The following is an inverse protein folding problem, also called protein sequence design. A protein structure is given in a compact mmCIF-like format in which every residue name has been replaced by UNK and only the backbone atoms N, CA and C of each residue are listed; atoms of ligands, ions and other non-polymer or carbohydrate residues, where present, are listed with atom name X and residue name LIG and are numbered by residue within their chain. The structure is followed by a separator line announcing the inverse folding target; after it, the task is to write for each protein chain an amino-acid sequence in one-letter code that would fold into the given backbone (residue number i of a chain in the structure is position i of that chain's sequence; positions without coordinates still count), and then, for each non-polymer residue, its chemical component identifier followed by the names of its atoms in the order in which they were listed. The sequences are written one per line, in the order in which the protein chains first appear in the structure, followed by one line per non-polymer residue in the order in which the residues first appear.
data_IF_587679377875
#
_entry.id   IF_587679377875
#
_cell.length_a   1.000
_cell.length_b   1.000
_cell.length_c   1.000
_cell.angle_alpha   90.00
_cell.angle_beta   90.00
_cell.angle_gamma   90.00
#
_symmetry.space_group_name_H-M   'P 1'
#
loop_
_entity.id
_entity.type
_entity.pdbx_description
1 polymer ?
#
# COMPACT_ATOMS: atom_id res chain seq x y z
N UNK A 1 9.42 -5.22 2.34
CA UNK A 1 10.34 -5.19 1.43
C UNK A 1 10.33 -4.42 0.34
N UNK A 2 12.18 -3.80 0.59
CA UNK A 2 13.16 -2.86 -0.07
C UNK A 2 12.68 -2.95 -1.20
N UNK A 3 13.10 -1.39 -2.33
CA UNK A 3 12.88 -1.47 -4.18
C UNK A 3 13.90 -2.34 -4.45
N UNK A 4 15.32 -2.56 -3.70
CA UNK A 4 16.35 -3.38 -3.95
C UNK A 4 16.10 -4.90 -4.49
N UNK A 5 15.09 -5.52 -3.25
CA UNK A 5 14.65 -6.74 -3.40
C UNK A 5 13.74 -6.93 -4.62
N UNK A 6 12.80 -5.89 -4.77
CA UNK A 6 12.17 -5.78 -5.85
C UNK A 6 12.90 -5.52 -7.77
N UNK A 7 14.23 -5.26 -7.44
CA UNK A 7 14.81 -5.17 -8.70
C UNK A 7 15.36 -6.66 -8.74
N UNK A 8 15.66 -7.56 -7.71
CA UNK A 8 16.39 -8.41 -7.69
C UNK A 8 15.54 -9.41 -8.19
N UNK A 9 13.93 -9.39 -8.17
CA UNK A 9 12.83 -9.99 -7.95
C UNK A 9 12.32 -9.60 -9.80
N UNK A 10 12.73 -8.77 -10.55
CA UNK A 10 12.56 -8.63 -11.71
C UNK A 10 13.60 -9.25 -12.49
N UNK A 11 15.01 -9.46 -11.62
CA UNK A 11 16.20 -10.07 -12.94
C UNK A 11 15.86 -11.07 -12.58
N UNK A 12 15.07 -11.80 -11.98
CA UNK A 12 14.54 -13.36 -11.89
C UNK A 12 13.82 -13.28 -13.46
N UNK A 13 13.18 -12.22 -14.01
CA UNK A 13 12.38 -12.43 -15.12
C UNK A 13 12.64 -11.73 -16.58
N UNK A 14 14.55 -11.95 -16.23
CA UNK A 14 15.05 -11.87 -17.54
C UNK A 14 14.78 -12.80 -18.65
N UNK A 15 14.70 -12.71 -19.57
CA UNK A 15 14.48 -14.14 -21.01
C UNK A 15 13.03 -14.45 -20.99
N UNK A 16 12.05 -13.93 -20.21
CA UNK A 16 10.68 -14.23 -19.92
C UNK A 16 9.92 -13.60 -20.60
N UNK A 17 8.68 -13.66 -21.49
CA UNK A 17 7.83 -12.77 -22.07
C UNK A 17 6.84 -12.41 -21.04
N UNK A 18 6.78 -10.98 -20.86
CA UNK A 18 6.06 -10.19 -19.50
C UNK A 18 4.59 -10.06 -20.33
N UNK A 19 3.62 -11.08 -19.57
CA UNK A 19 1.93 -10.80 -20.05
C UNK A 19 1.65 -9.20 -19.49
N UNK A 20 0.79 -8.50 -20.68
CA UNK A 20 0.90 -6.88 -20.39
C UNK A 20 -0.70 -7.34 -20.51
N UNK A 21 -1.26 -6.35 -19.65
CA UNK A 21 -3.00 -6.08 -19.15
C UNK A 21 -3.86 -5.88 -20.58
N UNK A 22 -2.84 -5.03 -21.52
CA UNK A 22 -2.94 -4.58 -22.26
C UNK A 22 -2.84 -5.68 -23.79
N UNK A 23 -3.96 -5.90 -23.95
CA UNK A 23 -3.77 -7.22 -25.07
C UNK A 23 -2.46 -6.46 -26.61
N UNK A 24 -1.32 -7.64 -26.83
CA UNK A 24 -0.83 -7.34 -28.23
C UNK A 24 0.15 -6.57 -27.81
N UNK A 25 0.87 -6.07 -25.99
CA UNK A 25 1.58 -5.14 -26.13
C UNK A 25 2.49 -5.81 -24.74
N UNK A 26 2.24 -7.03 -24.79
CA UNK A 26 3.62 -8.10 -23.95
C UNK A 26 4.96 -7.76 -24.63
N UNK A 27 6.00 -7.73 -23.42
CA UNK A 27 7.18 -7.49 -23.84
C UNK A 27 8.29 -8.41 -23.06
N UNK A 28 9.45 -8.67 -23.84
CA UNK A 28 10.58 -9.48 -22.75
C UNK A 28 11.19 -8.71 -22.20
N UNK A 29 11.45 -9.45 -20.84
CA UNK A 29 12.71 -7.89 -20.10
C UNK A 29 14.60 -8.99 -21.04
N UNK A 30 14.97 -8.36 -21.14
CA UNK A 30 16.03 -8.77 -21.41
C UNK A 30 17.61 -8.93 -20.68
N UNK A 31 17.41 -7.11 -20.18
CA UNK A 31 18.50 -7.24 -18.97
C UNK A 31 18.15 -6.25 -18.44
N UNK A 32 19.61 -5.86 -16.98
CA UNK A 32 18.97 -4.70 -15.52
C UNK A 32 20.54 -4.99 -16.02
N UNK A 33 21.10 -3.09 -16.32
CA UNK A 33 21.46 -2.18 -15.89
C UNK A 33 21.65 -1.78 -14.61
N UNK A 34 22.22 -1.85 -13.82
CA UNK A 34 22.45 -1.45 -12.20
C UNK A 34 23.39 -0.92 -11.98
N UNK A 35 24.20 -0.51 -12.57
CA UNK A 35 25.06 0.99 -12.71
C UNK A 35 24.18 2.12 -13.51
N UNK A 36 23.67 2.15 -14.28
CA UNK A 36 22.80 2.98 -14.98
C UNK A 36 21.53 3.18 -14.60
N UNK A 37 20.87 2.59 -13.77
CA UNK A 37 19.49 2.30 -12.53
C UNK A 37 18.16 1.94 -14.22
N UNK A 38 18.68 1.03 -15.01
CA UNK A 38 17.87 0.85 -16.00
C UNK A 38 17.27 -0.64 -16.47
N UNK A 39 16.46 -0.89 -16.66
CA UNK A 39 15.85 -2.19 -16.98
C UNK A 39 16.24 -2.11 -18.62
N UNK A 40 16.68 -3.16 -19.44
CA UNK A 40 16.56 -3.30 -21.16
C UNK A 40 15.09 -4.45 -20.99
N UNK A 41 14.23 -4.21 -22.34
CA UNK A 41 13.10 -5.16 -22.72
C UNK A 41 13.16 -4.69 -24.36
N UNK A 42 12.52 -5.53 -24.80
CA UNK A 42 12.43 -5.81 -26.22
C UNK A 42 10.63 -5.66 -26.17
N UNK A 43 10.27 -5.12 -27.05
CA UNK A 43 8.47 -4.69 -27.50
C UNK A 43 8.38 -6.26 -28.65
N UNK A 44 6.75 -6.49 -28.35
CA UNK A 44 6.18 -6.77 -29.00
C UNK A 44 6.32 -6.62 -30.59
N UNK A 45 6.97 -5.54 -31.09
CA UNK A 45 7.07 -4.90 -32.87
C UNK A 45 9.41 -5.18 -32.34
N UNK A 46 9.51 -5.98 -31.86
CA UNK A 46 10.72 -6.59 -31.71
C UNK A 46 12.05 -5.09 -30.79
N UNK A 47 11.63 -3.93 -30.76
CA UNK A 47 12.39 -2.46 -30.90
C UNK A 47 12.66 -2.84 -29.16
N UNK A 48 14.30 -2.81 -29.23
CA UNK A 48 14.79 -2.77 -27.72
C UNK A 48 15.04 -0.99 -27.47
N UNK A 49 14.10 -0.99 -25.88
CA UNK A 49 13.86 0.12 -25.12
C UNK A 49 14.78 -0.11 -23.87
N UNK A 50 14.92 0.98 -23.01
CA UNK A 50 15.25 0.81 -21.79
C UNK A 50 14.17 1.63 -21.00
N UNK A 51 14.23 1.29 -19.48
CA UNK A 51 13.11 2.02 -18.75
C UNK A 51 14.33 2.21 -17.59
N UNK A 52 14.10 3.60 -16.80
CA UNK A 52 14.72 4.03 -15.26
C UNK A 52 14.06 3.49 -14.09
N UNK A 53 14.51 2.50 -13.64
CA UNK A 53 14.25 2.36 -11.89
C UNK A 53 13.06 3.20 -11.26
N UNK A 54 13.81 4.34 -11.61
CA UNK A 54 12.74 5.89 -10.55
C UNK A 54 10.97 5.90 -11.40
N UNK A 55 11.15 5.26 -12.69
CA UNK A 55 9.80 4.58 -12.93
C UNK A 55 9.13 3.32 -12.02
N UNK A 56 9.83 2.46 -11.79
CA UNK A 56 9.42 1.26 -11.12
C UNK A 56 9.25 1.50 -9.83
N UNK A 57 10.11 2.34 -9.06
CA UNK A 57 10.14 2.83 -7.93
C UNK A 57 8.72 3.55 -7.28
N UNK A 58 8.44 4.74 -8.68
CA UNK A 58 7.39 5.23 -7.95
C UNK A 58 6.14 4.40 -7.77
N UNK A 59 5.90 3.52 -8.82
CA UNK A 59 4.72 2.76 -9.20
C UNK A 59 4.96 1.70 -7.18
N UNK A 60 5.95 1.26 -7.31
CA UNK A 60 6.17 0.81 -5.35
C UNK A 60 5.59 1.41 -4.80
N UNK A 61 6.32 2.56 -4.49
CA UNK A 61 6.04 3.34 -3.62
C UNK A 61 4.84 3.60 -3.72
N UNK A 62 4.24 3.76 -4.44
CA UNK A 62 2.53 3.79 -4.60
C UNK A 62 1.79 3.10 -4.02
N UNK A 63 2.51 1.54 -4.62
CA UNK A 63 1.71 0.42 -4.09
C UNK A 63 2.07 -0.13 -2.71
N UNK A 64 3.26 0.75 -1.99
CA UNK A 64 2.89 0.72 -0.66
C UNK A 64 2.60 1.46 0.29
N UNK A 65 2.44 2.53 -0.52
CA UNK A 65 1.62 3.74 0.71
C UNK A 65 0.01 3.25 0.05
N UNK A 66 -0.96 3.11 -0.62
CA UNK A 66 -1.74 2.80 -1.16
C UNK A 66 -2.38 1.32 -1.23
N UNK A 67 -3.41 1.28 -1.35
CA UNK A 67 -4.32 -0.38 -1.23
C UNK A 67 -4.26 -0.48 -3.12
N UNK A 68 -4.18 0.78 -3.62
CA UNK A 68 -3.92 0.56 -5.03
C UNK A 68 -3.07 1.57 -5.86
N UNK A 69 -2.88 1.10 -7.36
CA UNK A 69 -1.75 2.22 -7.85
C UNK A 69 -2.49 2.24 -9.71
N UNK A 70 -3.03 3.41 -9.82
CA UNK A 70 -3.18 3.54 -11.09
C UNK A 70 -2.11 4.01 -11.88
N UNK A 71 -1.05 3.28 -12.94
CA UNK A 71 -0.24 3.15 -13.38
C UNK A 71 0.44 5.23 -14.15
N UNK A 72 -0.36 5.33 -14.87
CA UNK A 72 -0.96 6.28 -15.68
C UNK A 72 -0.98 7.62 -14.71
N UNK A 73 -1.30 7.31 -14.05
CA UNK A 73 -1.52 8.91 -12.63
C UNK A 73 -0.26 9.02 -11.74
N UNK A 74 0.30 7.60 -11.61
CA UNK A 74 1.79 7.42 -11.05
C UNK A 74 2.70 8.41 -11.41
N UNK A 75 2.63 7.72 -12.77
CA UNK A 75 3.88 8.47 -13.60
C UNK A 75 3.44 9.95 -14.76
N UNK A 76 2.13 10.50 -14.56
CA UNK A 76 1.83 12.09 -14.99
C UNK A 76 1.58 12.07 -15.86
N UNK A 77 0.22 10.80 -16.60
CA UNK A 77 -0.63 11.44 -17.60
C UNK A 77 -0.67 10.04 -18.70
N UNK A 78 -1.27 9.95 -19.66
CA UNK A 78 -1.60 9.02 -20.56
C UNK A 78 -0.80 8.60 -21.87
N UNK A 79 0.15 7.85 -21.17
CA UNK A 79 1.63 7.65 -22.86
C UNK A 79 1.76 5.91 -22.78
N UNK A 80 1.90 6.09 -24.21
CA UNK A 80 1.72 4.55 -24.76
C UNK A 80 2.84 3.85 -24.55
N UNK A 81 4.23 3.97 -23.97
CA UNK A 81 5.61 3.49 -22.95
C UNK A 81 5.02 3.48 -21.81
N UNK A 82 3.94 4.17 -21.00
CA UNK A 82 3.52 3.47 -19.41
C UNK A 82 3.40 2.01 -19.24
N UNK A 83 2.89 1.38 -20.21
CA UNK A 83 2.67 0.02 -19.95
C UNK A 83 3.67 -0.65 -20.07
N UNK A 84 5.02 -0.28 -20.21
CA UNK A 84 6.07 -1.40 -19.95
C UNK A 84 6.49 -1.17 -18.58
N UNK A 85 6.36 -0.32 -17.68
CA UNK A 85 6.43 -0.42 -16.26
C UNK A 85 6.04 -0.88 -15.69
N UNK A 86 4.04 -1.00 -16.26
CA UNK A 86 3.48 -1.27 -15.85
C UNK A 86 3.10 -3.15 -15.74
N UNK A 87 3.63 -3.60 -16.96
CA UNK A 87 3.65 -4.71 -17.23
C UNK A 87 4.79 -5.47 -16.28
N UNK A 88 6.05 -5.08 -16.04
CA UNK A 88 6.91 -5.15 -15.30
C UNK A 88 6.71 -5.45 -14.28
N UNK A 89 5.84 -4.04 -13.29
CA UNK A 89 5.31 -4.77 -12.02
C UNK A 89 4.48 -5.84 -12.27
N UNK A 90 3.15 -5.74 -12.83
CA UNK A 90 2.18 -6.31 -13.21
C UNK A 90 2.53 -8.11 -13.13
N UNK A 91 3.55 -8.62 -13.69
CA UNK A 91 3.83 -9.68 -13.75
C UNK A 91 5.27 -10.27 -12.80
N UNK A 92 4.85 -9.70 -11.50
CA UNK A 92 5.69 -9.71 -9.97
C UNK A 92 4.98 -10.90 -9.61
N UNK A 93 5.29 -11.81 -8.71
CA UNK A 93 4.31 -13.06 -8.26
C UNK A 93 3.17 -12.41 -7.01
N UNK A 94 3.54 -11.00 -6.74
CA UNK A 94 3.06 -10.07 -5.29
C UNK A 94 2.34 -9.33 -5.65
N UNK A 95 1.51 -9.23 -7.07
CA UNK A 95 1.13 -8.01 -7.59
C UNK A 95 -0.07 -8.54 -9.15
N UNK A 96 -0.74 -8.36 -8.21
CA UNK A 96 -2.25 -8.49 -8.93
C UNK A 96 -2.99 -7.46 -9.83
N UNK A 97 -3.57 -7.23 -11.11
CA UNK A 97 -4.18 -6.45 -11.47
C UNK A 97 -6.10 -6.19 -11.59
N UNK A 98 -6.17 -5.19 -11.79
CA UNK A 98 -8.20 -5.37 -11.55
C UNK A 98 -8.48 -3.86 -12.05
N UNK A 99 -9.72 -3.48 -12.49
CA UNK A 99 -10.44 -2.51 -12.82
C UNK A 99 -11.25 -1.34 -11.75
N UNK A 100 -10.40 -0.54 -11.32
CA UNK A 100 -11.49 0.59 -10.21
C UNK A 100 -12.21 1.57 -11.62
N UNK A 101 -13.35 2.01 -11.79
CA UNK A 101 -13.73 2.63 -12.92
C UNK A 101 -13.55 2.66 -13.92
N UNK A 102 -13.36 1.84 -14.29
CA UNK A 102 -13.16 0.87 -15.73
C UNK A 102 -11.58 1.19 -15.84
N UNK A 103 -10.80 1.80 -15.28
CA UNK A 103 -8.93 2.10 -14.81
C UNK A 103 -8.56 0.74 -14.82
N UNK A 104 -7.09 0.57 -15.01
CA UNK A 104 -6.43 -0.62 -14.64
C UNK A 104 -5.64 0.22 -13.15
N UNK A 105 -5.57 -1.14 -12.31
CA UNK A 105 -5.01 -0.66 -11.04
C UNK A 105 -4.09 -2.01 -10.58
N UNK A 106 -2.96 -1.56 -9.94
CA UNK A 106 -1.95 -2.41 -9.26
C UNK A 106 -2.03 -2.72 -8.16
N UNK A 107 -2.07 -4.16 -7.24
CA UNK A 107 -2.08 -4.46 -5.74
C UNK A 107 -1.29 -5.11 -5.95
N UNK A 108 -0.89 -5.03 -4.29
CA UNK A 108 0.10 -6.10 -3.56
C UNK A 108 -0.56 -6.98 -3.17
N UNK A 109 -0.37 -8.25 -3.43
CA UNK A 109 -1.30 -9.38 -2.55
C UNK A 109 -0.09 -9.89 -1.17
N UNK A 110 -0.69 -10.39 -0.65
CA UNK A 110 0.15 -11.31 0.98
C UNK A 110 0.97 -11.84 0.53
N UNK A 111 0.41 -13.14 -0.28
CA UNK A 111 1.24 -14.15 -0.75
C UNK A 111 1.25 -14.26 -2.31
N UNK A 112 2.46 -14.97 -2.68
CA UNK A 112 3.03 -14.91 -4.06
C UNK A 112 2.05 -15.90 -4.66
N UNK A 113 0.59 -15.01 -5.25
CA UNK A 113 -0.01 -15.34 -6.11
C UNK A 113 -0.11 -15.77 -7.51
N UNK A 114 1.14 -16.08 -8.15
CA UNK A 114 1.32 -16.35 -9.80
C UNK A 114 2.46 -16.34 -9.60
N UNK A 115 3.51 -17.25 -11.42
CA UNK A 115 4.91 -17.24 -11.04
C UNK A 115 5.85 -15.73 -11.61
N UNK A 116 7.06 -16.06 -11.56
CA UNK A 116 7.08 -14.85 -12.49
C UNK A 116 7.42 -14.64 -13.87
N UNK A 117 6.59 -13.15 -13.99
CA UNK A 117 6.69 -13.49 -15.63
C UNK A 117 5.47 -13.82 -16.26
N UNK A 118 4.13 -14.27 -15.51
CA UNK A 118 2.90 -14.52 -15.48
C UNK A 118 2.10 -13.32 -15.21
N UNK A 119 0.66 -13.37 -15.58
CA UNK A 119 -0.46 -12.07 -15.50
C UNK A 119 -1.36 -12.38 -14.37
N UNK A 120 -2.06 -11.95 -13.42
CA UNK A 120 -3.05 -12.29 -12.72
C UNK A 120 -4.00 -11.23 -12.68
N UNK A 121 -5.02 -11.36 -13.04
CA UNK A 121 -6.31 -11.16 -12.59
C UNK A 121 -6.75 -11.23 -11.14
N UNK A 122 -6.99 -9.97 -10.73
CA UNK A 122 -7.50 -10.26 -9.31
C UNK A 122 -9.27 -10.45 -9.11
N UNK A 123 -9.30 -11.34 -8.28
CA UNK A 123 -10.68 -12.24 -7.97
C UNK A 123 -11.80 -10.78 -7.92
N UNK A 124 -12.91 -10.64 -7.61
CA UNK A 124 -13.57 -9.89 -8.18
C UNK A 124 -14.08 -9.19 -6.59
N UNK A 125 -13.85 -10.06 -5.51
CA UNK A 125 -14.86 -9.84 -4.40
C UNK A 125 -13.55 -9.04 -3.55
N UNK A 126 -12.04 -9.15 -3.80
CA UNK A 126 -11.11 -8.87 -3.01
C UNK A 126 -10.84 -7.39 -4.03
N UNK A 127 -11.08 -7.30 -5.33
CA UNK A 127 -10.95 -5.82 -5.71
C UNK A 127 -12.07 -4.62 -4.92
N UNK A 128 -13.21 -5.30 -5.15
CA UNK A 128 -14.42 -4.85 -3.91
C UNK A 128 -13.65 -4.36 -3.13
N UNK A 129 -13.05 -4.92 -1.96
CA UNK A 129 -12.54 -5.02 -0.60
C UNK A 129 -11.43 -3.81 -1.12
N UNK A 130 -10.38 -3.63 -1.92
CA UNK A 130 -9.48 -3.00 -2.31
C UNK A 130 -10.07 -1.39 -2.56
N UNK A 131 -11.26 -1.52 -3.66
CA UNK A 131 -11.96 -0.60 -3.84
C UNK A 131 -12.88 -0.03 -2.50
N UNK A 132 -13.33 -0.58 -1.95
CA UNK A 132 -13.81 0.43 -0.89
C UNK A 132 -13.01 1.11 0.43
N UNK A 133 -11.55 -0.42 0.36
CA UNK A 133 -10.41 0.77 1.35
C UNK A 133 -9.98 1.99 0.54
N UNK A 134 -9.42 2.08 -0.58
CA UNK A 134 -9.83 3.57 -1.08
C UNK A 134 -10.20 4.29 -1.36
N UNK A 135 -11.58 4.43 -1.31
CA UNK A 135 -13.09 5.12 -1.17
C UNK A 135 -12.96 5.71 0.06
N UNK A 136 -12.63 4.65 2.03
CA UNK A 136 -12.35 5.06 2.61
C UNK A 136 -11.61 5.94 2.95
N UNK A 137 -10.24 5.58 2.53
CA UNK A 137 -8.90 6.43 2.48
C UNK A 137 -8.90 7.49 1.96
N UNK A 138 -9.88 8.00 0.73
CA UNK A 138 -9.43 9.30 -0.63
C UNK A 138 -10.65 10.02 0.09
N UNK A 139 -11.67 9.48 1.56
CA UNK A 139 -12.58 10.45 2.32
C UNK A 139 -12.53 10.69 3.48
N UNK A 140 -11.24 10.00 4.23
CA UNK A 140 -10.68 10.18 5.11
C UNK A 140 -10.56 11.26 5.92
N UNK A 141 -11.31 12.28 6.24
CA UNK A 141 -10.63 14.02 6.98
C UNK A 141 -10.07 13.38 8.46
N UNK A 142 -9.75 12.59 9.40
CA UNK A 142 -9.61 12.41 10.57
C UNK A 142 -9.26 10.75 10.89
N UNK A 143 -8.42 10.51 11.38
CA UNK A 143 -7.72 8.95 11.75
C UNK A 143 -7.49 9.32 13.64
N UNK A 144 -8.07 8.43 14.42
CA UNK A 144 -8.40 8.31 15.64
C UNK A 144 -7.78 7.11 16.05
N UNK A 145 -6.63 7.41 16.50
CA UNK A 145 -6.17 5.51 17.50
C UNK A 145 -6.54 6.02 19.16
N UNK A 146 -7.45 4.39 19.16
CA UNK A 146 -8.08 4.14 20.65
C UNK A 146 -6.86 3.27 21.25
N UNK A 147 -6.32 3.65 22.18
CA UNK A 147 -5.20 2.55 22.65
C UNK A 147 -6.59 1.96 24.13
N UNK A 148 -6.28 0.60 24.07
CA UNK A 148 -7.57 -0.09 25.20
C UNK A 148 -6.72 -1.29 26.03
N UNK A 149 -6.94 -1.68 26.97
CA UNK A 149 -6.26 -2.90 27.97
C UNK A 149 -7.62 -3.98 27.77
N UNK A 150 -9.02 -3.62 27.47
CA UNK A 150 -9.85 -4.95 27.16
C UNK A 150 -10.46 -4.30 25.54
N UNK A 151 -9.80 -4.65 24.42
CA UNK A 151 -10.55 -4.39 23.04
C UNK A 151 -12.13 -4.89 23.43
N UNK A 152 -12.45 -6.13 23.93
CA UNK A 152 -13.56 -6.77 23.57
C UNK A 152 -14.94 -5.65 24.36
N UNK A 153 -14.66 -5.18 25.69
CA UNK A 153 -15.25 -4.18 26.09
C UNK A 153 -14.84 -2.75 25.22
N UNK A 154 -14.44 -2.38 24.51
CA UNK A 154 -14.23 -1.06 23.98
C UNK A 154 -14.92 -1.23 22.10
N UNK A 155 -14.80 -2.49 21.92
CA UNK A 155 -15.41 -3.02 20.43
C UNK A 155 -16.91 -2.74 21.16
N UNK A 156 -17.44 -3.35 22.07
CA UNK A 156 -18.84 -3.32 22.39
C UNK A 156 -19.43 -1.83 23.05
N UNK A 157 -18.44 -1.70 23.36
CA UNK A 157 -19.11 -0.06 23.66
C UNK A 157 -19.06 1.13 22.20
N UNK A 158 -17.93 0.76 21.12
CA UNK A 158 -18.23 1.39 20.15
C UNK A 158 -19.66 0.78 19.06
N UNK A 159 -19.70 -0.83 19.13
CA UNK A 159 -20.85 -0.93 18.61
C UNK A 159 -22.41 -0.45 19.03
N UNK A 160 -22.40 -0.62 19.89
CA UNK A 160 -23.76 0.21 20.83
C UNK A 160 -23.81 1.53 20.51
N UNK A 161 -22.57 2.46 20.64
CA UNK A 161 -23.19 3.64 20.62
C UNK A 161 -22.98 4.40 18.53
N UNK A 162 -22.18 3.08 17.87
CA UNK A 162 -22.32 3.90 16.87
C UNK A 162 -23.33 2.92 15.80
N UNK A 163 -23.73 1.71 16.48
CA UNK A 163 -24.55 0.67 15.47
C UNK A 163 -23.98 0.05 14.56
N UNK A 164 -22.27 -0.03 14.65
CA UNK A 164 -21.51 -0.85 13.80
C UNK A 164 -20.08 -1.00 14.23
N UNK A 165 -20.56 -2.65 13.92
CA UNK A 165 -19.27 -3.91 14.27
C UNK A 165 -17.43 -3.03 13.81
N UNK A 166 -16.92 -3.70 14.78
CA UNK A 166 -15.35 -3.26 14.18
C UNK A 166 -14.96 -4.33 13.67
N UNK A 167 -14.05 -3.78 12.74
CA UNK A 167 -13.57 -5.36 11.60
C UNK A 167 -11.67 -5.66 12.35
N UNK A 168 -11.58 -6.70 12.48
CA UNK A 168 -9.91 -7.31 12.47
C UNK A 168 -8.96 -7.00 11.95
N UNK A 169 -8.08 -6.15 11.85
CA UNK A 169 -6.81 -5.97 11.04
C UNK A 169 -5.92 -7.00 10.97
N UNK A 170 -5.88 -7.17 12.51
CA UNK A 170 -4.36 -8.34 12.70
C UNK A 170 -4.95 -8.68 15.11
N UNK A 171 -4.16 -9.04 14.93
CA UNK A 171 -4.16 -9.70 16.34
C UNK A 171 -3.72 -8.50 17.62
N UNK A 172 -5.41 -8.14 17.82
CA UNK A 172 -5.42 -6.88 19.17
C UNK A 172 -5.60 -5.85 18.45
N UNK A 173 -5.83 -5.86 17.18
CA UNK A 173 -5.91 -4.24 16.17
C UNK A 173 -7.06 -4.22 15.32
N UNK A 174 -7.81 -3.17 15.24
CA UNK A 174 -9.60 -3.86 15.06
C UNK A 174 -9.44 -1.76 14.13
N UNK A 175 -10.44 -2.09 12.72
CA UNK A 175 -10.68 -1.30 12.39
C UNK A 175 -12.12 -0.70 12.19
N UNK A 176 -12.52 0.77 11.87
CA UNK A 176 -14.02 1.31 11.04
C UNK A 176 -13.64 2.78 10.73
N UNK A 177 -14.31 2.90 9.84
CA UNK A 177 -14.50 3.85 8.90
C UNK A 177 -16.04 4.79 9.36
N UNK A 178 -16.28 5.77 10.13
CA UNK A 178 -17.59 6.29 9.86
C UNK A 178 -17.05 7.61 9.89
N UNK A 179 -18.61 8.80 9.34
CA UNK A 179 -18.19 9.86 8.94
C UNK A 179 -16.98 10.38 8.39
N UNK A 180 -16.38 10.16 7.76
CA UNK A 180 -15.21 10.43 7.10
C UNK A 180 -14.09 10.25 8.30
N UNK A 181 -14.06 10.07 9.09
CA UNK A 181 -12.95 9.25 10.46
C UNK A 181 -12.89 7.64 10.44
N UNK A 182 -11.67 7.31 10.25
CA UNK A 182 -10.86 6.39 11.07
C UNK A 182 -11.13 5.86 12.06
N UNK A 183 -11.38 5.10 13.00
CA UNK A 183 -11.03 4.67 14.04
C UNK A 183 -10.14 3.52 13.79
N UNK A 184 -8.85 3.55 14.67
CA UNK A 184 -8.44 2.28 15.07
C UNK A 184 -8.11 2.00 16.28
N UNK A 185 -8.80 0.72 16.52
CA UNK A 185 -8.51 0.14 18.27
C UNK A 185 -7.41 -0.48 18.40
N UNK A 186 -6.66 -0.66 19.12
CA UNK A 186 -5.36 -1.06 19.18
C UNK A 186 -5.11 -1.30 21.03
N UNK A 187 -4.49 -3.00 21.29
CA UNK A 187 -4.62 -3.50 22.35
C UNK A 187 -3.21 -3.01 23.15
N UNK A 188 -3.25 -1.86 24.43
CA UNK A 188 -2.11 -1.76 25.00
C UNK A 188 -0.58 -2.83 25.22
N UNK A 189 -1.49 -4.13 24.88
CA UNK A 189 0.17 -5.20 24.59
C UNK A 189 0.39 -4.65 23.60
N UNK A 190 0.25 -4.60 22.86
CA UNK A 190 0.42 -4.59 21.24
C UNK A 190 1.91 -3.58 20.92
N UNK A 191 1.94 -2.39 21.93
CA UNK A 191 2.62 -1.24 22.64
C UNK A 191 3.59 -1.31 23.39
N UNK A 192 3.93 -2.69 23.93
CA UNK A 192 4.45 -2.60 24.89
C UNK A 192 4.46 -1.57 26.20
N UNK A 193 3.51 -1.47 26.60
CA UNK A 193 3.02 -0.64 27.50
C UNK A 193 3.88 1.15 27.34
N UNK A 194 4.00 1.41 26.08
CA UNK A 194 4.92 2.38 26.33
C UNK A 194 3.53 3.73 25.67
N UNK A 195 2.31 3.87 26.03
CA UNK A 195 1.67 4.55 25.47
C UNK A 195 0.41 4.62 26.34
N UNK A 196 -0.02 5.91 26.89
CA UNK A 196 -1.39 5.37 27.70
C UNK A 196 -2.52 5.30 27.43
N UNK A 197 -3.50 4.38 28.05
CA UNK A 197 -5.13 3.83 27.57
C UNK A 197 -5.36 5.23 27.26
N UNK A 198 -6.15 5.96 26.03
CA UNK A 198 -6.51 6.99 25.92
C UNK A 198 -7.34 6.91 24.01
N UNK A 199 -7.68 8.01 23.69
CA UNK A 199 -8.59 8.29 22.51
C UNK A 199 -7.23 9.49 21.68
N UNK A 200 -6.05 9.32 20.83
CA UNK A 200 -5.58 9.90 20.23
C UNK A 200 -6.08 10.14 18.75
N UNK A 201 -5.93 11.58 18.51
CA UNK A 201 -6.16 11.79 16.90
C UNK A 201 -4.43 11.84 16.39
N UNK A 202 -4.93 11.02 14.79
CA UNK A 202 -3.53 10.88 14.54
C UNK A 202 -3.56 12.53 13.67
N UNK A 203 -1.97 13.07 13.52
CA UNK A 203 -2.08 14.35 12.22
C UNK A 203 -0.61 14.53 12.42
N UNK A 204 -0.47 14.92 11.01
CA UNK A 204 0.70 15.28 9.95
C UNK A 204 1.22 16.20 10.66
N UNK A 205 3.03 15.56 10.59
CA UNK A 205 3.62 16.60 11.35
C UNK A 205 5.21 16.98 10.80
N UNK A 206 5.88 17.82 11.27
CA UNK A 206 7.61 17.66 10.89
C UNK A 206 8.64 17.17 11.96
N UNK A 207 9.58 16.53 11.53
CA UNK A 207 10.30 15.58 12.48
C UNK A 207 11.07 16.89 13.63
N UNK A 208 10.99 16.97 14.31
CA UNK A 208 11.65 17.90 15.20
C UNK A 208 11.66 18.03 16.58
N UNK A 209 10.76 17.01 17.29
CA UNK A 209 10.78 16.57 18.66
C UNK A 209 11.79 14.81 19.00
N UNK A 210 13.29 15.77 19.41
CA UNK A 210 14.25 14.20 19.55
C UNK A 210 13.62 13.35 20.53
N UNK A 211 12.67 13.70 21.15
CA UNK A 211 12.63 12.82 22.88
C UNK A 211 11.64 11.78 23.35
N UNK A 212 10.17 12.26 22.36
CA UNK A 212 9.07 11.22 22.74
C UNK A 212 9.17 9.77 22.19
N UNK A 213 8.65 8.89 23.14
CA UNK A 213 8.49 7.11 22.52
C UNK A 213 8.10 6.99 21.11
N UNK A 214 8.37 6.78 20.20
CA UNK A 214 8.41 6.17 18.92
C UNK A 214 7.74 5.14 19.02
N UNK A 215 6.62 5.15 18.88
CA UNK A 215 5.42 3.95 18.19
C UNK A 215 5.23 3.12 16.98
N UNK A 216 5.25 2.21 17.02
CA UNK A 216 4.69 1.67 15.56
C UNK A 216 3.53 1.04 15.50
N UNK A 217 2.32 1.54 14.54
CA UNK A 217 1.47 0.80 14.28
C UNK A 217 1.18 0.71 12.80
N UNK A 218 0.30 -0.49 12.21
CA UNK A 218 -0.03 -0.98 11.20
C UNK A 218 0.86 -0.32 9.89
N UNK A 219 2.50 -0.53 10.68
CA UNK A 219 3.81 -0.35 9.56
C UNK A 219 4.10 1.04 9.17
N UNK A 220 3.29 2.07 10.66
CA UNK A 220 3.47 3.21 10.61
C UNK A 220 4.41 3.74 11.57
N UNK A 221 4.81 4.61 11.15
CA UNK A 221 5.75 5.26 12.97
C UNK A 221 4.94 6.63 13.21
N UNK A 222 5.34 6.53 14.74
CA UNK A 222 4.37 7.67 14.81
C UNK A 222 5.04 8.11 16.26
N UNK A 223 5.25 9.58 16.41
CA UNK A 223 5.53 10.01 17.50
C UNK A 223 4.23 10.56 18.57
N UNK A 224 4.41 10.17 20.07
CA UNK A 224 3.14 10.52 20.79
C UNK A 224 3.69 11.58 21.25
N UNK A 225 2.57 12.82 21.36
CA UNK A 225 2.83 13.89 21.72
C UNK A 225 1.58 14.11 22.88
N UNK A 226 1.96 14.26 24.27
CA UNK A 226 0.82 15.03 25.30
C UNK A 226 0.76 15.84 25.99
N UNK A 227 0.35 17.41 25.90
CA UNK A 227 0.72 17.83 26.58
C UNK A 227 -0.54 18.92 27.02
N UNK A 228 -1.12 19.16 28.24
CA UNK A 228 -2.16 20.39 28.55
C UNK A 228 -3.30 19.93 27.56
N UNK A 229 -3.52 18.82 27.94
CA UNK A 229 -5.04 18.14 27.32
C UNK A 229 -5.03 17.83 25.87
N UNK A 230 -3.60 18.05 25.14
CA UNK A 230 -3.82 17.40 23.61
C UNK A 230 -3.27 15.65 23.33
N UNK A 231 -4.03 14.86 23.28
CA UNK A 231 -3.69 13.59 22.98
C UNK A 231 -3.45 13.19 21.66
N UNK A 232 -2.30 13.31 20.77
CA UNK A 232 -2.32 13.18 19.48
C UNK A 232 -0.67 12.57 18.92
N UNK A 233 -1.29 11.73 18.04
CA UNK A 233 0.01 10.82 17.47
C UNK A 233 0.30 11.70 16.23
N UNK A 234 1.84 11.70 16.20
CA UNK A 234 2.17 12.59 15.10
C UNK A 234 2.57 11.67 13.49
N UNK A 235 2.40 11.99 13.05
CA UNK A 235 2.85 10.64 11.79
C UNK A 235 3.77 11.42 11.12
N UNK A 236 4.84 10.94 10.75
CA UNK A 236 6.12 11.34 10.42
C UNK A 236 6.29 10.95 8.77
#
# INVERSE_FOLDING_TARGET
MTFDEVINDIEKMIGLELESIKAGANITLTGIDKRAKRIELMTSAGKLKTRPFSELEKIWNKLCSSSAAHVDSVLGGSGSSRNQPETVMANLPYVEWFFIDGKKHLAIVKEPAHGYGTLLKMDELAAIEIKDKLLNVANTACEVVVITEDIRETAYAYEKVTGIPLYPVSPGVYEQYKDKVRFIIVSKSNLDNQVKQGTYIVVSGVENMSSEPKIHLDGREFQVFSEGGIEVFISL
#
